data_IF_802580500986
#
_entry.id   IF_802580500986
#
_cell.length_a   1.000
_cell.length_b   1.000
_cell.length_c   1.000
_cell.angle_alpha   90.00
_cell.angle_beta   90.00
_cell.angle_gamma   90.00
#
_symmetry.space_group_name_H-M   'P 1'
#
loop_
_entity.id
_entity.type
_entity.pdbx_description
1 polymer ?
#
# COMPACT_ATOMS: atom_id res chain seq x y z
N UNK A 1 30.32 15.74 10.98
CA UNK A 1 29.63 13.86 10.62
C UNK A 1 30.51 12.47 10.98
N UNK A 2 31.52 12.67 10.52
CA UNK A 2 32.83 11.59 10.73
C UNK A 2 33.06 11.54 12.03
N UNK A 3 33.32 12.71 13.16
CA UNK A 3 33.71 13.02 14.46
C UNK A 3 32.90 12.36 14.75
N UNK A 4 31.28 12.21 14.81
CA UNK A 4 30.40 11.68 15.53
C UNK A 4 30.56 9.90 15.23
N UNK A 5 30.82 9.45 13.96
CA UNK A 5 30.32 8.02 13.80
C UNK A 5 31.40 7.59 14.19
N UNK A 6 32.69 8.53 14.31
CA UNK A 6 34.30 7.81 15.39
C UNK A 6 33.61 7.57 16.65
N UNK A 7 32.89 8.41 17.53
CA UNK A 7 32.81 8.58 19.03
C UNK A 7 31.94 7.84 18.83
N UNK A 8 30.96 7.55 18.57
CA UNK A 8 30.07 6.27 18.15
C UNK A 8 30.38 5.03 18.21
N UNK A 9 31.62 4.64 17.15
CA UNK A 9 32.12 3.47 16.52
C UNK A 9 32.78 2.89 18.35
N UNK A 10 33.71 3.98 18.90
CA UNK A 10 34.06 3.56 19.96
C UNK A 10 33.18 3.42 21.35
N UNK A 11 32.36 3.83 21.05
CA UNK A 11 31.00 3.46 22.44
C UNK A 11 30.60 2.04 22.07
N UNK A 12 30.22 1.95 20.39
CA UNK A 12 29.61 0.69 20.37
C UNK A 12 30.82 -0.84 20.74
N UNK A 13 31.99 -0.40 20.27
CA UNK A 13 33.11 -1.19 20.73
C UNK A 13 33.44 -1.36 22.02
N UNK A 14 33.19 -0.79 22.73
CA UNK A 14 33.27 -0.99 24.27
C UNK A 14 31.76 -1.36 25.12
N UNK A 15 30.79 -1.38 24.50
CA UNK A 15 29.91 -2.01 24.71
C UNK A 15 29.15 -3.19 24.25
N UNK A 16 29.70 -3.51 22.96
CA UNK A 16 28.70 -4.41 22.29
C UNK A 16 30.40 -5.32 22.35
N UNK A 17 29.95 -6.62 21.98
CA UNK A 17 30.95 -7.72 21.54
C UNK A 17 31.10 -7.41 20.05
N UNK A 18 32.07 -7.98 19.45
CA UNK A 18 32.14 -8.63 17.96
C UNK A 18 31.01 -9.24 17.54
N UNK A 19 30.67 -10.14 17.97
CA UNK A 19 29.40 -10.74 17.65
C UNK A 19 28.15 -10.06 17.22
N UNK A 20 27.70 -9.39 18.52
CA UNK A 20 26.45 -8.37 18.50
C UNK A 20 26.69 -7.29 17.45
N UNK A 21 28.20 -6.48 17.33
CA UNK A 21 28.49 -5.79 16.16
C UNK A 21 28.09 -6.40 14.35
N UNK A 22 28.32 -7.65 14.75
CA UNK A 22 28.40 -7.96 13.01
C UNK A 22 27.10 -8.38 13.09
N UNK A 23 26.28 -9.05 13.87
CA UNK A 23 24.68 -9.38 13.69
C UNK A 23 24.06 -7.48 13.71
N UNK A 24 23.87 -6.89 14.31
CA UNK A 24 23.43 -5.29 14.10
C UNK A 24 23.87 -5.01 12.57
N UNK A 25 25.02 -5.36 12.20
CA UNK A 25 25.35 -4.79 10.99
C UNK A 25 24.95 -5.29 10.07
N UNK A 26 24.57 -6.71 9.87
CA UNK A 26 24.00 -8.17 8.98
C UNK A 26 22.41 -7.37 9.36
N UNK A 27 22.07 -7.23 10.28
CA UNK A 27 20.51 -7.25 10.00
C UNK A 27 19.76 -5.93 9.58
N UNK A 28 21.10 -4.79 9.90
CA UNK A 28 20.24 -3.63 9.47
C UNK A 28 21.07 -2.40 8.05
N UNK A 29 22.41 -3.41 7.82
CA UNK A 29 22.71 -3.03 6.34
C UNK A 29 22.19 -3.38 5.28
N UNK A 30 22.26 -2.32 4.18
CA UNK A 30 21.81 -2.21 3.05
C UNK A 30 22.34 -3.03 1.74
N UNK A 31 21.50 -4.35 1.52
CA UNK A 31 22.03 -5.19 0.40
C UNK A 31 21.54 -4.81 -1.04
N UNK A 32 21.26 -3.78 -1.24
CA UNK A 32 20.48 -3.18 -2.67
C UNK A 32 18.87 -3.44 -2.39
N UNK A 33 17.93 -3.36 -4.11
CA UNK A 33 16.99 -4.20 -4.52
C UNK A 33 15.80 -3.83 -2.90
N UNK A 34 15.94 -2.84 -2.38
CA UNK A 34 15.21 -2.22 -1.42
C UNK A 34 15.33 -3.54 0.09
N UNK A 35 16.55 -3.76 0.29
CA UNK A 35 16.59 -4.92 1.18
C UNK A 35 17.59 -4.65 2.00
N UNK A 36 16.91 -4.69 3.61
CA UNK A 36 17.80 -3.85 4.53
C UNK A 36 17.91 -5.03 5.57
N UNK A 37 18.92 -5.30 5.84
CA UNK A 37 19.40 -6.56 6.30
C UNK A 37 19.28 -7.89 5.79
N UNK A 38 20.24 -9.53 5.69
CA UNK A 38 20.65 -10.48 5.69
C UNK A 38 19.56 -10.70 4.91
N UNK A 39 18.16 -11.03 5.98
CA UNK A 39 16.92 -12.02 6.09
C UNK A 39 16.40 -11.41 5.00
N UNK A 40 15.96 -10.31 4.44
CA UNK A 40 15.81 -9.61 3.68
C UNK A 40 16.39 -10.00 1.97
N UNK A 41 17.10 -9.71 2.39
CA UNK A 41 18.42 -9.93 1.33
C UNK A 41 18.46 -11.33 0.94
N UNK A 42 18.27 -12.10 1.72
CA UNK A 42 18.04 -13.83 1.80
C UNK A 42 16.75 -14.02 0.88
N UNK A 43 15.75 -13.57 0.85
CA UNK A 43 14.24 -13.60 0.49
C UNK A 43 14.20 -13.13 -1.22
N UNK A 44 14.75 -11.96 -0.92
CA UNK A 44 14.55 -10.70 -2.04
C UNK A 44 16.14 -11.73 -3.21
N UNK A 45 17.31 -11.96 -3.04
CA UNK A 45 18.15 -12.44 -3.83
C UNK A 45 17.90 -13.74 -4.56
N UNK A 46 17.30 -14.60 -3.13
CA UNK A 46 16.88 -16.53 -3.35
C UNK A 46 15.57 -16.67 -3.65
N UNK A 47 15.03 -16.06 -2.67
CA UNK A 47 13.65 -16.15 -1.88
C UNK A 47 13.73 -17.76 -0.73
N UNK A 48 14.70 -17.39 0.17
CA UNK A 48 15.37 -18.35 1.26
C UNK A 48 15.25 -17.56 2.46
N UNK A 49 15.27 -18.21 3.55
CA UNK A 49 15.73 -17.68 4.77
C UNK A 49 17.00 -17.94 4.72
N UNK A 50 17.87 -17.32 5.58
CA UNK A 50 19.26 -16.91 5.77
C UNK A 50 19.80 -17.58 6.07
N UNK A 51 18.96 -19.09 7.32
CA UNK A 51 19.33 -20.37 7.78
C UNK A 51 19.55 -21.34 6.63
N UNK A 52 19.06 -20.93 4.93
CA UNK A 52 18.32 -21.98 4.38
C UNK A 52 19.90 -21.81 2.85
N UNK A 53 20.68 -20.62 3.43
CA UNK A 53 21.67 -20.38 2.29
C UNK A 53 22.65 -20.96 2.25
N UNK A 54 23.00 -21.33 0.71
CA UNK A 54 24.26 -22.85 0.70
C UNK A 54 25.43 -21.15 0.96
N UNK A 55 26.86 -21.73 0.94
CA UNK A 55 27.96 -21.12 1.24
C UNK A 55 28.21 -20.38 -0.13
N UNK A 56 27.75 -20.55 -1.19
CA UNK A 56 27.52 -19.97 -2.63
C UNK A 56 26.43 -18.62 -2.68
N UNK A 57 25.84 -18.72 -1.89
CA UNK A 57 24.59 -17.99 -1.67
C UNK A 57 25.06 -16.54 -1.01
N UNK A 58 25.42 -17.30 0.38
CA UNK A 58 26.06 -16.90 1.58
C UNK A 58 27.30 -15.34 0.82
N UNK A 59 27.87 -16.06 -0.12
CA UNK A 59 29.32 -14.92 -0.86
C UNK A 59 28.81 -14.36 -1.49
N UNK A 60 27.58 -14.37 -2.53
CA UNK A 60 27.34 -13.46 -3.09
C UNK A 60 26.29 -12.40 -2.39
N UNK A 61 25.66 -12.47 -1.17
CA UNK A 61 25.34 -11.56 -0.60
C UNK A 61 26.27 -10.63 0.44
N UNK A 62 27.51 -11.42 0.74
CA UNK A 62 28.82 -10.82 0.97
C UNK A 62 29.60 -9.53 -0.09
N UNK A 63 28.94 -10.27 -1.27
CA UNK A 63 30.07 -9.45 -2.25
C UNK A 63 29.06 -8.23 -2.90
N UNK A 64 27.52 -8.60 -2.74
CA UNK A 64 26.72 -6.86 -3.06
C UNK A 64 27.10 -5.93 -1.68
N UNK A 65 27.40 -6.20 -0.66
CA UNK A 65 27.87 -5.62 0.49
C UNK A 65 28.42 -4.27 -0.08
N UNK A 66 29.50 -4.06 -0.74
CA UNK A 66 30.28 -3.27 -1.32
C UNK A 66 30.18 -2.20 -1.75
N UNK A 67 29.48 -2.71 -2.87
CA UNK A 67 28.24 -1.70 -3.47
C UNK A 67 27.31 -2.35 -4.17
N UNK A 68 25.84 -2.48 -3.54
CA UNK A 68 24.98 -2.83 -3.92
C UNK A 68 24.27 -2.48 -5.59
N UNK A 69 24.74 -1.62 -6.11
CA UNK A 69 24.04 -0.90 -6.89
C UNK A 69 25.16 -1.03 -8.87
N UNK A 70 26.01 -1.43 -8.26
CA UNK A 70 27.43 -1.81 -8.82
C UNK A 70 27.41 -3.15 -8.95
N UNK A 71 27.54 -4.08 -8.15
CA UNK A 71 27.39 -5.78 -8.16
C UNK A 71 25.78 -6.58 -8.58
N UNK A 72 24.67 -5.16 -8.36
CA UNK A 72 23.28 -6.35 -9.19
C UNK A 72 23.40 -6.41 -10.50
N UNK A 73 23.13 -7.64 -10.94
CA UNK A 73 23.40 -8.57 -12.53
C UNK A 73 22.18 -7.55 -13.13
N UNK A 74 21.20 -6.82 -12.46
CA UNK A 74 19.37 -6.56 -12.58
C UNK A 74 19.99 -5.34 -13.44
N UNK A 75 21.03 -5.05 -13.65
CA UNK A 75 21.80 -3.50 -14.36
C UNK A 75 22.64 -4.31 -15.44
N UNK A 76 22.65 -5.26 -15.81
CA UNK A 76 22.95 -5.49 -17.17
C UNK A 76 24.10 -6.97 -16.60
N UNK A 77 24.47 -7.03 -18.14
CA UNK A 77 26.08 -8.16 -17.85
C UNK A 77 27.32 -8.06 -17.53
N UNK A 78 27.21 -6.46 -17.55
CA UNK A 78 28.77 -6.01 -17.06
C UNK A 78 28.89 -6.05 -15.25
N UNK A 79 27.50 -5.87 -14.94
CA UNK A 79 27.45 -5.96 -13.74
C UNK A 79 27.25 -7.36 -13.03
N UNK A 80 26.72 -8.44 -13.74
CA UNK A 80 26.75 -9.97 -13.50
C UNK A 80 28.38 -10.66 -13.60
N UNK A 81 29.28 -9.77 -14.84
CA UNK A 81 30.55 -10.56 -14.87
C UNK A 81 31.15 -9.71 -13.54
N UNK A 82 31.23 -8.25 -12.88
CA UNK A 82 31.44 -8.16 -11.90
C UNK A 82 30.95 -8.84 -10.49
N UNK A 83 30.48 -9.18 -10.18
CA UNK A 83 29.43 -10.20 -9.15
C UNK A 83 30.13 -10.91 -9.44
N UNK A 84 30.29 -11.94 -10.54
CA UNK A 84 30.86 -13.14 -10.58
C UNK A 84 32.42 -13.18 -9.90
N UNK A 85 33.17 -11.89 -10.55
CA UNK A 85 34.46 -11.77 -10.22
C UNK A 85 34.36 -11.47 -8.61
N UNK A 86 33.91 -10.64 -8.39
CA UNK A 86 33.80 -10.75 -6.49
C UNK A 86 33.40 -11.83 -6.04
N UNK A 87 32.31 -12.61 -5.94
CA UNK A 87 31.99 -13.55 -5.59
C UNK A 87 33.04 -15.14 -5.41
N UNK A 88 33.79 -15.12 -6.75
CA UNK A 88 35.33 -15.46 -6.35
C UNK A 88 36.00 -15.39 -5.26
N UNK A 89 36.06 -13.92 -5.68
CA UNK A 89 36.99 -13.22 -4.93
C UNK A 89 36.76 -13.44 -2.98
N UNK A 90 35.61 -13.61 -3.16
CA UNK A 90 35.22 -13.81 -1.96
C UNK A 90 35.23 -15.13 -1.57
N UNK A 91 35.02 -16.31 -2.47
CA UNK A 91 35.16 -17.64 -1.83
C UNK A 91 36.91 -17.91 -1.44
N UNK A 92 37.65 -17.41 -2.24
CA UNK A 92 39.23 -17.68 -2.25
C UNK A 92 39.52 -17.26 -0.66
N UNK A 93 38.84 -15.72 -0.39
CA UNK A 93 39.09 -15.57 1.14
C UNK A 93 38.55 -16.36 1.82
N UNK A 94 37.15 -17.15 1.85
CA UNK A 94 36.89 -17.64 2.99
C UNK A 94 37.96 -19.08 2.88
N UNK A 95 38.35 -19.78 1.81
CA UNK A 95 39.82 -20.35 1.73
C UNK A 95 40.94 -20.30 2.59
N UNK A 96 40.94 -18.76 2.00
CA UNK A 96 42.37 -18.80 2.37
C UNK A 96 42.44 -18.39 4.03
N UNK A 97 41.11 -17.86 4.59
CA UNK A 97 40.63 -17.92 6.23
C UNK A 97 40.74 -19.25 7.02
N UNK A 98 40.57 -20.47 6.18
CA UNK A 98 39.59 -21.65 6.42
C UNK A 98 38.43 -22.18 7.05
N UNK A 99 37.82 -21.32 6.62
CA UNK A 99 35.99 -21.02 6.70
C UNK A 99 35.50 -22.00 5.69
N UNK A 100 35.95 -22.35 4.78
CA UNK A 100 35.61 -23.39 4.05
C UNK A 100 37.16 -24.35 3.88
N UNK A 101 36.10 -25.57 2.96
CA UNK A 101 37.20 -26.65 2.39
C UNK A 101 37.89 -26.38 1.44
N UNK A 102 38.89 -26.56 1.07
CA UNK A 102 39.47 -26.62 -0.71
C UNK A 102 37.76 -27.60 -1.65
N UNK A 103 37.45 -28.71 -1.07
CA UNK A 103 36.24 -29.74 -1.49
C UNK A 103 35.16 -28.58 -2.07
N UNK A 104 34.50 -28.00 -0.89
CA UNK A 104 33.82 -27.06 -0.51
C UNK A 104 33.98 -25.83 -1.90
N UNK A 105 35.21 -24.90 -2.08
CA UNK A 105 35.20 -24.42 -2.49
C UNK A 105 35.45 -24.09 -4.04
N UNK A 106 36.06 -25.85 -4.36
CA UNK A 106 35.47 -26.34 -6.15
C UNK A 106 34.42 -26.69 -6.10
N UNK A 107 33.41 -27.23 -5.49
CA UNK A 107 32.33 -27.26 -5.81
C UNK A 107 31.46 -26.87 -5.48
N UNK A 108 31.83 -25.55 -5.40
CA UNK A 108 30.86 -23.44 -5.65
C UNK A 108 31.26 -23.51 -6.39
N UNK A 109 29.46 -23.30 -6.95
CA UNK A 109 28.96 -22.75 -8.24
C UNK A 109 28.59 -21.73 -8.19
N UNK A 110 28.51 -20.68 -9.05
CA UNK A 110 27.98 -19.29 -9.13
C UNK A 110 26.25 -19.44 -8.72
N UNK A 111 25.38 -19.57 -7.90
CA UNK A 111 24.22 -19.44 -8.14
C UNK A 111 23.67 -18.85 -8.47
N UNK A 112 21.76 -19.24 -8.81
CA UNK A 112 20.91 -18.44 -9.97
C UNK A 112 20.71 -17.12 -8.70
N UNK A 113 20.58 -16.25 -9.33
CA UNK A 113 20.04 -15.20 -8.55
C UNK A 113 18.70 -14.84 -9.06
N UNK A 114 17.43 -14.50 -8.08
CA UNK A 114 16.13 -13.95 -8.65
C UNK A 114 16.28 -12.79 -9.81
N UNK A 115 15.23 -12.57 -10.75
CA UNK A 115 15.21 -11.11 -11.36
C UNK A 115 15.01 -10.36 -10.35
N UNK A 116 15.47 -8.95 -10.49
CA UNK A 116 15.00 -8.24 -9.39
C UNK A 116 13.80 -7.74 -9.80
N UNK A 117 12.72 -8.01 -8.99
CA UNK A 117 11.30 -7.37 -8.88
C UNK A 117 11.32 -5.87 -9.05
N UNK A 118 11.59 -5.61 -10.15
CA UNK A 118 11.15 -4.04 -10.69
C UNK A 118 10.49 -3.48 -9.86
N UNK A 119 10.94 -2.03 -9.31
CA UNK A 119 9.82 -2.22 -7.76
C UNK A 119 8.40 -1.83 -8.04
N UNK A 120 7.94 -3.34 -8.56
CA UNK A 120 7.04 -3.76 -8.50
C UNK A 120 6.30 -4.17 -7.66
N UNK A 121 6.52 -4.16 -6.02
CA UNK A 121 5.64 -4.24 -5.34
C UNK A 121 4.54 -2.81 -4.88
N UNK A 122 4.88 -2.01 -5.31
CA UNK A 122 4.27 -0.52 -5.99
C UNK A 122 3.69 -0.51 -7.12
N UNK A 123 3.79 -1.58 -7.91
CA UNK A 123 3.46 -1.42 -9.27
C UNK A 123 1.50 -1.88 -8.79
N UNK A 124 0.76 -1.60 -10.15
CA UNK A 124 -0.68 -1.98 -10.30
C UNK A 124 -1.44 -0.91 -9.38
N UNK A 125 -2.43 -1.67 -8.76
CA UNK A 125 -3.71 -1.40 -8.01
C UNK A 125 -2.70 -1.79 -6.45
N UNK A 126 -2.25 -2.97 -6.57
CA UNK A 126 -1.34 -3.47 -4.91
C UNK A 126 -0.85 -1.80 -4.43
N UNK A 127 -0.10 -0.94 -5.32
CA UNK A 127 1.00 -0.28 -4.69
C UNK A 127 -0.02 1.08 -3.24
N UNK A 128 -1.17 1.10 -3.72
CA UNK A 128 -2.48 1.99 -3.18
C UNK A 128 -2.40 1.20 -1.52
N UNK A 129 -3.01 -0.09 -1.88
CA UNK A 129 -3.12 -1.45 -1.02
C UNK A 129 -1.50 -1.14 0.52
N UNK A 130 -0.37 -0.71 0.04
CA UNK A 130 1.09 -1.14 0.18
C UNK A 130 0.72 0.14 0.85
N UNK A 131 0.97 1.16 0.20
CA UNK A 131 1.31 2.88 0.41
C UNK A 131 0.34 2.90 1.62
N UNK A 132 -0.67 2.64 1.63
CA UNK A 132 -1.84 2.87 2.40
C UNK A 132 -1.69 2.24 4.24
N UNK A 133 -1.22 0.81 3.51
CA UNK A 133 -0.80 -0.11 5.09
C UNK A 133 0.24 0.67 5.90
N UNK A 134 0.83 0.88 4.94
CA UNK A 134 2.45 1.96 5.75
C UNK A 134 1.83 2.87 6.40
N UNK A 135 1.37 4.04 5.71
CA UNK A 135 0.61 5.04 6.42
C UNK A 135 -0.24 4.76 7.55
N UNK A 136 -1.70 4.19 7.78
CA UNK A 136 -1.89 3.32 8.76
C UNK A 136 -0.93 3.18 9.90
N UNK A 137 0.16 2.33 9.83
CA UNK A 137 0.93 2.01 10.60
C UNK A 137 2.03 3.29 11.67
N UNK A 138 2.08 4.33 10.25
CA UNK A 138 2.94 5.62 10.77
C UNK A 138 1.83 6.44 11.93
N UNK A 139 0.85 6.67 11.75
CA UNK A 139 -0.14 7.10 12.69
C UNK A 139 0.49 6.26 14.39
N UNK A 140 0.62 5.10 14.44
CA UNK A 140 1.10 4.45 15.31
C UNK A 140 2.57 5.08 15.93
N UNK A 141 3.01 5.83 15.14
CA UNK A 141 4.36 6.46 15.62
C UNK A 141 5.57 5.44 15.20
N UNK A 142 5.35 4.65 14.19
CA UNK A 142 6.78 4.34 13.49
C UNK A 142 7.08 4.88 12.41
N UNK A 143 8.25 5.39 12.46
CA UNK A 143 9.08 6.02 11.84
C UNK A 143 9.11 5.24 9.97
N UNK A 144 9.50 5.39 9.08
CA UNK A 144 9.61 5.13 8.17
C UNK A 144 11.20 4.40 8.29
N UNK A 145 12.01 4.51 8.81
CA UNK A 145 13.56 4.39 9.05
C UNK A 145 13.38 2.80 9.70
N UNK A 146 12.20 2.97 10.59
CA UNK A 146 12.28 1.93 11.24
C UNK A 146 10.81 0.39 10.56
N UNK A 147 10.16 1.22 9.97
CA UNK A 147 9.52 0.08 9.32
C UNK A 147 10.42 -0.79 8.08
N UNK A 148 11.57 0.05 7.57
CA UNK A 148 12.56 -0.53 6.47
C UNK A 148 13.92 -1.15 7.16
N UNK A 149 13.84 -1.19 8.46
CA UNK A 149 14.91 -1.43 8.88
C UNK A 149 14.60 -2.45 10.21
N UNK A 150 13.54 -2.30 10.76
CA UNK A 150 13.06 -3.37 12.02
C UNK A 150 12.12 -4.48 11.92
N UNK A 151 12.42 -4.79 10.48
CA UNK A 151 11.86 -6.78 10.22
C UNK A 151 10.26 -6.53 10.19
N UNK A 152 10.07 -5.67 10.46
CA UNK A 152 8.46 -5.78 10.90
C UNK A 152 7.61 -6.86 9.61
N UNK A 153 6.49 -7.20 10.37
CA UNK A 153 5.69 -7.87 9.96
C UNK A 153 4.34 -7.29 9.80
N UNK A 154 3.58 -6.45 8.41
CA UNK A 154 2.60 -5.12 8.67
C UNK A 154 1.15 -6.47 8.27
N UNK A 155 0.38 -6.77 9.31
CA UNK A 155 -0.97 -7.75 8.56
C UNK A 155 -1.68 -6.94 8.59
N UNK A 156 -2.56 -6.49 7.19
CA UNK A 156 -4.06 -6.27 7.43
C UNK A 156 -5.34 -7.18 7.41
N UNK A 157 -6.50 -6.46 7.56
CA UNK A 157 -7.67 -7.05 7.66
C UNK A 157 -8.14 -7.35 5.71
N UNK A 158 -6.97 -6.89 5.07
CA UNK A 158 -7.66 -6.98 3.58
C UNK A 158 -7.55 -8.39 3.32
N UNK A 159 -8.77 -9.69 2.46
CA UNK A 159 -8.67 -10.53 2.43
C UNK A 159 -8.00 -10.90 0.48
N UNK A 160 -7.32 -11.76 0.53
CA UNK A 160 -6.82 -11.55 -1.05
C UNK A 160 -8.14 -12.16 -2.16
N UNK A 161 -8.76 -12.65 -1.19
CA UNK A 161 -10.09 -12.96 -2.53
C UNK A 161 -11.07 -12.12 -2.92
N UNK A 162 -11.24 -10.99 -1.73
CA UNK A 162 -12.06 -9.77 -1.85
C UNK A 162 -11.65 -8.78 -2.94
N UNK A 163 -9.93 -8.80 -2.67
CA UNK A 163 -9.06 -7.67 -3.41
C UNK A 163 -8.88 -8.11 -4.58
N UNK A 164 -8.86 -9.21 -5.11
CA UNK A 164 -8.89 -9.81 -6.13
C UNK A 164 -10.03 -9.55 -7.12
N UNK A 165 -11.25 -9.78 -6.51
CA UNK A 165 -12.70 -9.28 -6.81
C UNK A 165 -13.04 -7.87 -6.73
N UNK A 166 -12.57 -7.08 -6.46
CA UNK A 166 -12.67 -5.43 -6.43
C UNK A 166 -11.57 -5.50 -7.42
N UNK A 167 -10.39 -5.67 -7.49
CA UNK A 167 -9.63 -5.67 -9.32
C UNK A 167 -10.30 -5.69 -10.36
N UNK A 168 -10.92 -7.23 -10.66
CA UNK A 168 -11.74 -7.93 -11.47
C UNK A 168 -12.88 -6.49 -11.75
N UNK A 169 -14.12 -6.18 -10.68
CA UNK A 169 -14.97 -5.66 -11.00
C UNK A 169 -15.05 -4.18 -11.19
N UNK A 170 -13.82 -3.35 -11.16
CA UNK A 170 -13.36 -2.64 -11.99
C UNK A 170 -13.05 -2.69 -13.12
N UNK A 171 -12.04 -3.33 -13.67
CA UNK A 171 -11.72 -3.95 -14.76
C UNK A 171 -12.65 -4.32 -15.44
N UNK A 172 -14.13 -4.74 -15.65
CA UNK A 172 -14.75 -5.56 -15.90
C UNK A 172 -15.89 -4.36 -16.40
N UNK A 173 -15.82 -3.81 -15.10
CA UNK A 173 -17.30 -2.63 -15.31
C UNK A 173 -17.01 -1.18 -15.94
N UNK A 174 -16.15 -0.88 -15.68
CA UNK A 174 -15.39 0.45 -16.59
C UNK A 174 -15.80 0.27 -17.84
N UNK A 175 -16.76 1.11 -18.11
CA UNK A 175 -16.94 1.36 -19.94
C UNK A 175 -15.50 1.49 -21.04
N UNK A 176 -15.86 0.57 -21.88
CA UNK A 176 -14.69 0.70 -23.05
C UNK A 176 -14.28 2.30 -23.89
N UNK A 177 -15.42 2.76 -23.48
CA UNK A 177 -15.26 4.68 -23.88
C UNK A 177 -15.00 5.54 -22.85
N UNK A 178 -14.45 5.19 -21.43
CA UNK A 178 -14.50 5.81 -20.30
C UNK A 178 -13.05 6.89 -20.85
N UNK A 179 -13.40 8.35 -19.93
CA UNK A 179 -11.88 9.07 -20.86
C UNK A 179 -10.82 8.90 -19.88
N UNK A 180 -9.59 8.91 -20.61
CA UNK A 180 -8.51 8.39 -19.56
C UNK A 180 -8.03 8.90 -18.31
N UNK A 181 -8.62 9.88 -17.85
CA UNK A 181 -8.61 10.61 -16.54
C UNK A 181 -9.95 9.97 -15.57
N UNK A 182 -10.66 9.17 -16.07
CA UNK A 182 -11.83 8.68 -15.35
C UNK A 182 -11.06 8.13 -14.22
N UNK A 183 -11.40 8.33 -12.81
CA UNK A 183 -10.77 7.82 -11.71
C UNK A 183 -12.22 7.25 -10.91
N UNK A 184 -11.75 6.01 -10.50
CA UNK A 184 -12.18 4.69 -9.56
C UNK A 184 -11.90 4.76 -8.09
N UNK A 185 -12.38 4.69 -7.12
CA UNK A 185 -12.04 3.92 -5.83
C UNK A 185 -13.61 3.34 -5.69
N UNK A 186 -12.60 2.29 -4.80
CA UNK A 186 -13.72 1.12 -4.11
C UNK A 186 -13.47 0.36 -3.21
N UNK A 187 -13.95 0.57 -1.86
CA UNK A 187 -13.82 -0.27 -0.68
C UNK A 187 -14.57 -1.15 -0.62
N UNK A 188 -14.38 -2.49 0.15
CA UNK A 188 -15.36 -3.16 0.94
C UNK A 188 -15.10 -2.74 2.19
N UNK A 189 -15.97 -3.42 3.04
CA UNK A 189 -16.03 -2.87 4.13
C UNK A 189 -16.87 -4.42 4.69
N UNK A 190 -16.19 -4.70 6.29
CA UNK A 190 -17.32 -5.77 6.94
C UNK A 190 -17.53 -5.22 7.64
N UNK A 191 -19.39 -5.71 7.40
CA UNK A 191 -20.84 -5.00 8.43
C UNK A 191 -20.20 -5.63 10.13
N UNK A 192 -20.76 -4.61 10.72
CA UNK A 192 -19.96 -4.94 12.39
C UNK A 192 -19.05 -4.73 12.59
N UNK A 193 -17.60 -5.12 12.20
CA UNK A 193 -16.26 -4.58 12.56
C UNK A 193 -15.54 -3.18 11.92
N UNK A 194 -16.04 -2.87 10.75
CA UNK A 194 -15.37 -1.88 10.44
C UNK A 194 -14.02 -2.63 9.43
N UNK A 195 -14.07 -3.41 9.64
CA UNK A 195 -12.68 -4.10 8.67
C UNK A 195 -12.81 -4.05 7.24
N UNK A 196 -11.72 -3.25 6.70
CA UNK A 196 -11.14 -3.00 5.36
C UNK A 196 -11.26 -4.41 4.34
N UNK A 197 -11.87 -4.95 4.03
CA UNK A 197 -11.77 -6.60 3.50
C UNK A 197 -10.91 -6.36 1.73
N UNK A 198 -11.49 -5.19 1.40
CA UNK A 198 -10.87 -4.78 -0.09
C UNK A 198 -10.54 -3.11 -0.04
N UNK A 199 -9.58 -2.87 -1.07
CA UNK A 199 -9.16 -1.82 -1.30
C UNK A 199 -9.04 -1.34 -2.48
N UNK A 200 -9.13 -0.65 -3.16
CA UNK A 200 -8.83 -0.15 -5.07
C UNK A 200 -8.59 1.61 -4.96
N UNK A 201 -7.66 1.79 -5.07
CA UNK A 201 -7.49 3.32 -5.20
C UNK A 201 -6.96 3.85 -6.54
N UNK A 202 -6.83 2.69 -7.53
CA UNK A 202 -6.48 3.53 -8.99
C UNK A 202 -6.02 2.49 -10.02
N UNK A 203 -5.33 2.44 -10.91
CA UNK A 203 -4.57 1.05 -11.97
C UNK A 203 -3.19 1.00 -11.84
N UNK A 204 -2.78 2.03 -11.65
CA UNK A 204 -1.42 2.12 -11.34
C UNK A 204 -0.70 3.14 -10.61
N UNK A 205 0.00 2.71 -8.97
CA UNK A 205 0.16 3.49 -8.14
C UNK A 205 1.58 4.39 -8.04
N UNK A 206 2.76 3.40 -9.49
CA UNK A 206 3.32 4.44 -9.89
C UNK A 206 3.23 5.47 -11.11
N UNK A 207 1.99 5.41 -11.78
CA UNK A 207 1.52 6.05 -12.54
C UNK A 207 1.28 7.55 -12.00
N UNK A 208 0.24 7.32 -11.13
CA UNK A 208 -0.05 8.07 -10.37
C UNK A 208 -0.76 7.78 -8.35
N UNK A 209 -0.20 8.61 -7.63
CA UNK A 209 -0.36 8.14 -6.37
C UNK A 209 -1.51 8.46 -5.73
N UNK A 210 -2.12 9.15 -6.06
CA UNK A 210 -3.48 9.68 -5.84
C UNK A 210 -4.57 8.11 -5.43
N UNK A 211 -4.74 7.83 -4.41
CA UNK A 211 -5.97 7.07 -3.80
C UNK A 211 -7.20 7.47 -3.90
N UNK A 212 -7.23 7.20 -5.21
CA UNK A 212 -8.75 7.57 -5.31
C UNK A 212 -10.30 7.13 -4.15
N UNK A 213 -10.02 5.67 -3.65
CA UNK A 213 -10.76 5.45 -2.33
C UNK A 213 -10.38 6.14 -1.06
N UNK A 214 -9.37 6.71 -0.61
CA UNK A 214 -9.02 7.35 0.68
C UNK A 214 -8.60 8.88 0.19
N UNK A 215 -8.15 9.11 -0.74
CA UNK A 215 -8.16 10.79 -0.78
C UNK A 215 -8.24 11.44 -1.97
N UNK A 216 -9.61 10.89 -2.69
CA UNK A 216 -10.09 11.35 -3.67
C UNK A 216 -11.77 11.88 -3.21
N UNK A 217 -12.13 13.28 -3.50
CA UNK A 217 -12.64 14.25 -3.09
C UNK A 217 -13.91 14.52 -4.45
N UNK A 218 -14.95 13.95 -4.30
CA UNK A 218 -15.79 14.35 -4.90
C UNK A 218 -17.35 14.76 -4.30
N UNK A 219 -18.38 15.09 -4.83
CA UNK A 219 -19.85 15.01 -4.57
C UNK A 219 -20.34 13.95 -4.45
N UNK A 220 -20.63 14.02 -3.08
CA UNK A 220 -21.32 12.10 -2.60
C UNK A 220 -23.44 12.33 -3.46
N UNK A 221 -23.44 13.55 -4.18
CA UNK A 221 -24.74 13.39 -4.82
C UNK A 221 -25.41 12.73 -3.90
N UNK A 222 -26.52 11.67 -4.77
CA UNK A 222 -27.18 11.27 -4.17
C UNK A 222 -26.89 10.01 -3.16
N UNK A 223 -26.06 9.52 -3.27
CA UNK A 223 -25.04 8.66 -2.25
C UNK A 223 -25.47 9.44 -0.70
N UNK A 224 -25.35 10.28 -0.71
CA UNK A 224 -25.61 10.99 1.01
C UNK A 224 -27.36 11.02 1.32
N UNK A 225 -28.01 10.80 0.43
CA UNK A 225 -29.64 10.36 1.25
C UNK A 225 -29.71 9.23 2.02
N UNK A 226 -29.27 8.18 2.19
CA UNK A 226 -29.41 6.87 3.59
C UNK A 226 -28.76 7.87 4.57
N UNK A 227 -27.82 8.56 4.18
CA UNK A 227 -27.44 9.74 6.18
C UNK A 227 -28.29 10.34 6.16
N UNK A 228 -28.96 11.46 5.09
CA UNK A 228 -29.84 12.33 5.88
C UNK A 228 -31.38 11.45 6.33
N UNK A 229 -31.37 10.47 5.89
CA UNK A 229 -32.70 9.46 6.12
C UNK A 229 -32.60 9.16 7.31
N UNK A 230 -31.34 7.92 7.97
CA UNK A 230 -31.04 8.10 9.15
C UNK A 230 -30.92 8.88 10.41
N UNK A 231 -30.33 10.32 9.59
CA UNK A 231 -30.26 11.45 10.85
C UNK A 231 -32.00 11.91 10.53
N UNK A 232 -32.86 11.90 10.14
CA UNK A 232 -34.45 12.19 10.33
C UNK A 232 -34.98 11.52 11.19
N UNK A 233 -34.64 9.96 10.41
CA UNK A 233 -35.48 8.49 11.67
C UNK A 233 -34.82 9.08 12.99
N UNK A 234 -33.59 9.15 13.32
CA UNK A 234 -33.24 9.40 14.78
C UNK A 234 -34.24 10.80 15.22
N UNK A 235 -33.89 11.79 14.53
CA UNK A 235 -34.98 12.47 14.60
C UNK A 235 -36.60 12.83 15.27
N UNK A 236 -37.01 11.32 15.00
CA UNK A 236 -38.42 11.35 15.23
C UNK A 236 -39.35 11.60 13.71
N UNK A 237 -38.43 11.72 12.98
CA UNK A 237 -39.78 11.84 11.46
C UNK A 237 -39.75 10.47 11.11
N UNK A 238 -40.95 10.35 11.04
CA UNK A 238 -41.25 8.41 10.85
C UNK A 238 -41.24 8.28 8.62
N UNK A 239 -40.62 7.52 8.87
CA UNK A 239 -40.80 6.61 7.24
C UNK A 239 -42.10 7.03 6.11
N UNK A 240 -43.00 7.11 7.08
CA UNK A 240 -44.75 7.57 6.23
C UNK A 240 -44.94 8.69 6.50
N UNK A 241 -44.06 9.91 6.97
CA UNK A 241 -44.54 11.39 6.88
C UNK A 241 -44.42 11.65 5.60
N UNK A 242 -45.47 12.50 5.22
CA UNK A 242 -45.97 12.94 3.33
C UNK A 242 -44.85 14.28 3.35
N UNK A 243 -44.19 14.35 2.26
CA UNK A 243 -43.65 15.24 1.84
C UNK A 243 -43.81 15.83 0.13
N UNK A 244 -43.82 16.85 -0.01
CA UNK A 244 -44.48 17.38 -1.34
C UNK A 244 -42.96 17.60 -2.17
N UNK A 245 -43.45 17.07 -3.51
CA UNK A 245 -42.24 16.87 -3.97
C UNK A 245 -42.39 17.18 -5.62
N UNK A 246 -42.82 18.55 -5.42
CA UNK A 246 -42.41 19.07 -6.74
C UNK A 246 -41.37 20.04 -6.94
N UNK A 247 -40.93 19.63 -8.19
CA UNK A 247 -39.96 20.68 -8.95
C UNK A 247 -40.11 21.54 -9.99
N UNK A 248 -38.98 23.10 -9.33
CA UNK A 248 -38.19 23.04 -8.57
C UNK A 248 -39.06 23.72 -7.37
N UNK A 249 -38.00 23.38 -6.61
CA UNK A 249 -38.63 24.01 -4.71
C UNK A 249 -37.29 25.11 -4.51
N UNK A 250 -37.72 26.26 -4.23
CA UNK A 250 -36.31 27.51 -3.27
C UNK A 250 -36.38 26.97 -2.20
N UNK A 251 -35.37 26.61 -1.85
CA UNK A 251 -35.07 26.73 -0.40
C UNK A 251 -34.39 28.15 0.69
N UNK A 252 -34.97 28.80 1.58
CA UNK A 252 -34.27 30.05 2.11
C UNK A 252 -33.52 29.98 3.47
N UNK A 253 -33.51 28.74 4.08
CA UNK A 253 -32.93 28.57 4.93
C UNK A 253 -31.45 28.22 5.14
N UNK A 254 -30.72 28.33 3.84
CA UNK A 254 -29.39 28.57 3.12
C UNK A 254 -28.87 29.78 3.19
N UNK A 255 -27.57 30.09 3.06
CA UNK A 255 -26.73 31.00 3.09
C UNK A 255 -26.89 31.59 1.87
N UNK A 256 -27.81 31.39 0.69
CA UNK A 256 -28.03 31.81 -0.79
C UNK A 256 -28.84 30.60 -1.37
N UNK A 257 -30.34 31.74 -1.52
CA UNK A 257 -31.14 30.88 -1.86
C UNK A 257 -30.83 29.89 -2.95
N UNK A 258 -31.33 28.92 -3.43
CA UNK A 258 -31.21 28.06 -4.67
C UNK A 258 -32.54 27.06 -5.30
N UNK A 259 -32.61 27.42 -6.70
CA UNK A 259 -33.81 26.16 -7.02
C UNK A 259 -33.03 24.85 -7.00
N UNK A 260 -33.60 23.98 -6.27
CA UNK A 260 -33.32 22.68 -6.32
C UNK A 260 -34.38 21.65 -7.58
N UNK A 261 -33.60 21.15 -8.04
CA UNK A 261 -34.65 20.46 -8.86
C UNK A 261 -34.69 18.75 -8.70
N UNK A 262 -35.76 18.33 -9.15
CA UNK A 262 -35.45 16.49 -8.85
C UNK A 262 -34.54 16.42 -10.45
N UNK A 263 -34.56 14.91 -10.51
CA UNK A 263 -33.75 14.93 -11.76
C UNK A 263 -34.70 14.56 -12.77
N UNK A 264 -33.98 15.00 -14.01
CA UNK A 264 -35.07 15.16 -15.03
C UNK A 264 -36.25 16.54 -15.08
N UNK A 265 -36.09 17.04 -13.67
CA UNK A 265 -37.21 18.02 -13.73
C UNK A 265 -38.51 17.15 -12.99
N UNK A 266 -38.56 16.02 -12.92
CA UNK A 266 -39.58 14.84 -12.74
C UNK A 266 -41.05 15.42 -11.30
N UNK A 267 -42.15 15.46 -11.83
CA UNK A 267 -43.10 16.37 -10.57
C UNK A 267 -43.42 15.11 -10.00
N UNK A 268 -43.29 15.33 -8.59
CA UNK A 268 -43.83 14.08 -7.95
C UNK A 268 -45.06 14.88 -6.69
N UNK A 269 -46.25 14.79 -6.75
CA UNK A 269 -46.98 15.28 -5.68
C UNK A 269 -46.48 15.01 -4.23
N UNK A 270 -47.57 14.84 -3.25
CA UNK A 270 -46.70 14.26 -1.92
C UNK A 270 -47.13 12.99 -1.80
N UNK A 271 -45.58 12.65 -0.89
CA UNK A 271 -45.23 11.05 -1.33
C UNK A 271 -44.51 10.33 0.32
N UNK A 272 -44.64 9.72 0.54
CA UNK A 272 -43.84 9.40 1.91
C UNK A 272 -42.62 9.33 1.73
N UNK A 273 -41.47 9.19 2.85
CA UNK A 273 -40.17 9.35 2.46
C UNK A 273 -39.65 8.13 2.02
N UNK A 274 -40.61 6.37 1.93
CA UNK A 274 -40.13 5.43 1.58
C UNK A 274 -40.21 5.75 -0.43
N UNK A 275 -41.31 5.95 -0.20
CA UNK A 275 -41.04 6.24 -2.38
C UNK A 275 -40.17 7.32 -2.58
N UNK A 276 -40.00 8.33 -1.56
CA UNK A 276 -39.24 9.74 -1.96
C UNK A 276 -37.70 9.05 -2.11
N UNK A 277 -37.41 8.40 -0.98
CA UNK A 277 -35.95 7.38 -0.85
C UNK A 277 -35.91 6.86 -2.57
N UNK A 278 -36.68 6.01 -2.51
CA UNK A 278 -36.97 4.93 -3.81
C UNK A 278 -36.56 5.77 -5.37
N UNK A 279 -37.12 6.56 -4.81
CA UNK A 279 -37.19 7.62 -6.26
C UNK A 279 -36.16 8.84 -6.46
N UNK A 280 -35.00 8.61 -5.16
CA UNK A 280 -34.12 9.99 -4.99
C UNK A 280 -34.44 11.26 -5.12
N UNK A 281 -35.89 11.45 -4.46
CA UNK A 281 -36.42 12.76 -5.04
C UNK A 281 -35.63 14.23 -4.22
N UNK A 282 -34.92 15.11 -5.13
CA UNK A 282 -34.14 16.19 -4.58
C UNK A 282 -34.51 16.90 -3.62
N UNK A 283 -36.02 17.36 -4.10
CA UNK A 283 -37.05 19.09 -3.57
C UNK A 283 -37.52 18.07 -2.49
N UNK A 284 -37.89 16.94 -1.69
CA UNK A 284 -37.63 16.30 -0.54
C UNK A 284 -36.43 16.31 0.26
N UNK A 285 -35.87 15.57 -0.22
CA UNK A 285 -34.19 15.23 0.94
C UNK A 285 -33.69 16.18 0.94
N UNK A 286 -33.40 17.44 0.42
CA UNK A 286 -33.11 19.10 0.90
C UNK A 286 -33.48 19.54 2.03
N UNK A 287 -35.50 19.74 2.09
CA UNK A 287 -35.78 19.80 3.55
C UNK A 287 -35.53 18.67 4.53
N UNK A 288 -35.32 17.53 4.27
CA UNK A 288 -35.34 16.83 5.25
C UNK A 288 -34.07 16.84 6.21
N UNK A 289 -32.82 16.95 5.22
CA UNK A 289 -31.48 17.44 6.12
C UNK A 289 -31.61 18.42 6.71
N UNK A 290 -32.05 19.70 6.13
CA UNK A 290 -31.91 21.00 6.84
C UNK A 290 -33.31 20.89 8.33
N UNK A 291 -34.10 19.85 8.17
CA UNK A 291 -35.11 19.46 9.29
C UNK A 291 -34.53 18.47 10.11
N UNK A 292 -33.74 18.24 9.88
CA UNK A 292 -32.40 16.73 10.81
C UNK A 292 -31.63 17.20 11.08
N UNK A 293 -30.79 18.51 10.81
CA UNK A 293 -29.74 19.36 11.67
C UNK A 293 -28.81 19.00 10.50
#
# INVERSE_FOLDING_TARGET
RKIKEIVIAIKLGNQLTKGQILENYLNTIWFGRGAYGVETAAQVYFGRSVDQLSISQAAVLASVLRSPGYYDPAYGESNMKRLQARWRYVLNGLLAENWITKAQATKATFPEIKPKVKSGDLAGPKGYVISWAVHEVQKFGFTEDQLQTGGYVIRTTLEKKNQEAAVDAVDKGTPKAAPDNLRIGLVSIRPGTGEILALYGGRDYLTSQLNSATQGITQAGSSFKPFALVAALEAGIPLTSEWDGHSPKVFDDVNKPYPVFNYGNEQFDKVNLLFATAHSINTIFVPLGIKAG
#
